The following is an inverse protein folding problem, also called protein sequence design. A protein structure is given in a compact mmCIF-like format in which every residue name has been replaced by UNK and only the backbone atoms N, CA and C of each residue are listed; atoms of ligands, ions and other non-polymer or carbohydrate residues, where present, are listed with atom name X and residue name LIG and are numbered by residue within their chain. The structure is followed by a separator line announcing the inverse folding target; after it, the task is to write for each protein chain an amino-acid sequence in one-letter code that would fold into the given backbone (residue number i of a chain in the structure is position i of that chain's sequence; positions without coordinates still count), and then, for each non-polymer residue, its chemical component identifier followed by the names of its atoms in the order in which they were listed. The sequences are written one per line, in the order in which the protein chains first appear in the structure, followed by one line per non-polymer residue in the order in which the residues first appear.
data_IF_125901817957
#
_entry.id   IF_125901817957
#
_cell.length_a   1.000
_cell.length_b   1.000
_cell.length_c   1.000
_cell.angle_alpha   90.00
_cell.angle_beta   90.00
_cell.angle_gamma   90.00
#
_symmetry.space_group_name_H-M   'P 1'
#
loop_
_entity.id
_entity.type
_entity.pdbx_description
1 polymer ?
#
# COMPACT_ATOMS: atom_id res chain seq x y z
N UNK A 1 -0.56 33.97 -5.46
CA UNK A 1 -1.29 32.61 -5.94
C UNK A 1 -2.36 32.94 -5.03
N UNK A 2 -3.75 33.17 -5.76
CA UNK A 2 -5.05 33.41 -4.81
C UNK A 2 -5.61 31.88 -4.73
N UNK A 3 -5.73 31.40 -3.24
CA UNK A 3 -6.42 30.66 -3.05
C UNK A 3 -7.60 29.69 -3.59
N UNK A 4 -7.80 28.89 -4.92
CA UNK A 4 -8.33 28.82 -5.47
C UNK A 4 -9.58 27.43 -4.66
N UNK A 5 -10.66 28.00 -3.99
CA UNK A 5 -10.97 26.93 -3.38
C UNK A 5 -11.94 26.43 -3.95
N UNK A 6 -11.29 25.12 -3.55
CA UNK A 6 -12.05 24.10 -4.76
C UNK A 6 -13.29 23.27 -4.23
N UNK A 7 -14.45 23.68 -4.71
CA UNK A 7 -15.86 23.59 -4.31
C UNK A 7 -16.25 22.22 -5.33
N UNK A 8 -16.08 21.59 -6.28
CA UNK A 8 -16.30 20.53 -7.45
C UNK A 8 -15.64 19.45 -7.36
N UNK A 9 -15.85 18.25 -6.29
CA UNK A 9 -14.61 17.44 -6.02
C UNK A 9 -15.52 16.08 -7.08
N UNK A 10 -15.00 15.71 -8.25
CA UNK A 10 -15.21 14.35 -8.65
C UNK A 10 -14.55 13.17 -7.75
N UNK A 11 -15.49 12.12 -6.91
CA UNK A 11 -15.01 11.12 -6.60
C UNK A 11 -14.60 9.55 -7.67
N UNK A 12 -13.36 9.39 -7.79
CA UNK A 12 -13.56 8.27 -9.11
C UNK A 12 -13.02 6.89 -7.47
N UNK A 13 -14.31 6.40 -7.88
CA UNK A 13 -13.80 4.75 -7.66
C UNK A 13 -14.13 3.35 -8.38
N UNK A 14 -14.75 2.36 -7.66
CA UNK A 14 -14.99 1.41 -8.32
C UNK A 14 -13.95 0.41 -9.39
N UNK A 15 -13.58 0.76 -10.58
CA UNK A 15 -13.01 0.26 -11.60
C UNK A 15 -13.01 -1.36 -11.67
N UNK A 16 -11.70 -1.70 -12.23
CA UNK A 16 -11.60 -3.05 -12.59
C UNK A 16 -10.87 -4.10 -11.96
N UNK A 17 -10.30 -3.63 -11.21
CA UNK A 17 -9.11 -4.21 -10.32
C UNK A 17 -9.99 -5.27 -9.40
N UNK A 18 -9.53 -6.61 -8.70
CA UNK A 18 -9.19 -7.08 -7.66
C UNK A 18 -9.78 -6.20 -5.91
N UNK A 19 -9.51 -4.71 -6.22
CA UNK A 19 -9.97 -4.61 -5.32
C UNK A 19 -10.85 -3.33 -5.00
N UNK A 20 -11.82 -3.57 -6.14
CA UNK A 20 -12.98 -2.49 -6.27
C UNK A 20 -13.86 -2.71 -5.21
N UNK A 21 -13.94 -3.90 -4.58
CA UNK A 21 -15.18 -3.44 -3.44
C UNK A 21 -14.95 -2.77 -2.52
N UNK A 22 -13.46 -2.48 -1.81
CA UNK A 22 -12.58 -1.77 -1.16
C UNK A 22 -12.72 -0.09 -2.09
N UNK A 23 -12.26 -0.31 -2.92
CA UNK A 23 -12.88 1.44 -3.96
C UNK A 23 -14.16 1.84 -3.60
N UNK A 24 -15.16 0.55 -3.54
CA UNK A 24 -16.76 1.51 -4.17
C UNK A 24 -16.80 1.76 -2.38
N UNK A 25 -16.17 1.04 -1.46
CA UNK A 25 -17.15 1.58 0.23
C UNK A 25 -15.93 2.52 0.52
N UNK A 26 -14.48 2.67 -0.17
CA UNK A 26 -13.85 4.14 0.45
C UNK A 26 -14.71 5.31 -0.50
N UNK A 27 -14.95 5.14 -1.17
CA UNK A 27 -15.39 6.35 -2.12
C UNK A 27 -16.86 6.78 -1.68
N UNK A 28 -17.65 5.92 -1.31
CA UNK A 28 -19.05 6.05 -0.13
C UNK A 28 -18.57 6.67 0.77
N UNK A 29 -17.53 6.33 1.58
CA UNK A 29 -17.21 6.89 2.90
C UNK A 29 -16.63 8.44 2.52
N UNK A 30 -15.79 8.55 1.62
CA UNK A 30 -15.33 10.33 1.19
C UNK A 30 -16.48 11.23 0.92
N UNK A 31 -17.23 10.22 -0.10
CA UNK A 31 -18.51 11.18 -0.65
C UNK A 31 -18.94 11.83 0.24
N UNK A 32 -19.39 10.60 1.58
CA UNK A 32 -20.48 11.29 2.84
C UNK A 32 -20.09 12.12 3.45
N UNK A 33 -18.26 11.89 3.95
CA UNK A 33 -17.59 13.10 4.63
C UNK A 33 -17.62 14.66 3.35
N UNK A 34 -17.48 14.76 2.21
CA UNK A 34 -17.19 15.89 1.32
C UNK A 34 -18.36 16.39 1.17
N UNK A 35 -19.84 15.31 1.52
CA UNK A 35 -21.13 16.44 1.12
C UNK A 35 -21.30 16.93 2.57
N UNK A 36 -20.58 16.10 4.04
CA UNK A 36 -21.24 17.09 4.99
C UNK A 36 -20.10 18.44 4.92
N UNK A 37 -19.50 18.33 4.53
CA UNK A 37 -18.41 19.36 4.20
C UNK A 37 -18.54 20.65 3.37
N UNK A 38 -20.25 20.30 2.92
CA UNK A 38 -20.26 21.22 1.44
C UNK A 38 -20.08 21.21 0.00
N UNK A 39 -19.12 20.30 -0.16
CA UNK A 39 -18.34 20.40 -1.64
C UNK A 39 -19.66 19.68 -2.53
N UNK A 40 -19.77 20.22 -3.33
CA UNK A 40 -20.25 19.50 -4.52
C UNK A 40 -19.94 18.30 -5.01
N UNK A 41 -20.61 17.07 -5.21
CA UNK A 41 -19.37 15.88 -5.52
C UNK A 41 -20.49 15.60 -6.73
N UNK A 42 -19.80 15.31 -7.53
CA UNK A 42 -20.14 13.88 -8.42
C UNK A 42 -19.08 12.84 -8.20
N UNK A 43 -19.22 11.86 -9.04
CA UNK A 43 -18.76 10.61 -9.38
C UNK A 43 -18.66 9.49 -10.34
N UNK A 44 -17.45 8.84 -10.79
CA UNK A 44 -17.22 8.21 -11.80
C UNK A 44 -16.49 7.02 -11.36
N UNK A 45 -17.11 5.84 -12.33
CA UNK A 45 -16.52 4.36 -11.89
C UNK A 45 -15.86 4.18 -13.23
N UNK A 46 -14.44 3.85 -13.38
CA UNK A 46 -14.06 3.63 -14.63
C UNK A 46 -14.63 2.30 -15.33
N UNK A 47 -14.88 1.71 -14.38
CA UNK A 47 -15.49 0.74 -15.30
C UNK A 47 -17.12 0.55 -16.17
N UNK A 48 -17.24 1.77 -16.00
CA UNK A 48 -18.49 1.82 -17.08
C UNK A 48 -18.67 3.59 -18.17
N UNK A 49 -17.61 4.13 -17.76
CA UNK A 49 -17.49 5.38 -18.12
C UNK A 49 -15.78 5.57 -18.35
N UNK A 50 -15.11 5.84 -18.84
CA UNK A 50 -13.76 5.99 -19.93
C UNK A 50 -13.22 7.75 -19.12
N UNK A 51 -12.45 7.43 -17.93
CA UNK A 51 -11.78 8.34 -17.64
C UNK A 51 -10.99 9.50 -18.54
N UNK A 52 -10.66 9.17 -20.09
CA UNK A 52 -10.80 10.24 -20.98
C UNK A 52 -11.88 11.10 -21.10
N UNK A 53 -13.14 10.61 -20.55
CA UNK A 53 -14.43 12.06 -21.26
C UNK A 53 -14.97 12.30 -19.73
N UNK A 54 -14.09 12.79 -19.27
CA UNK A 54 -13.52 13.88 -17.62
C UNK A 54 -13.96 15.02 -18.46
N UNK A 55 -15.03 16.38 -18.36
CA UNK A 55 -15.57 17.48 -18.69
C UNK A 55 -14.43 17.97 -17.15
N UNK A 56 -13.53 18.88 -17.66
CA UNK A 56 -12.42 19.27 -16.88
C UNK A 56 -13.57 20.51 -16.53
N UNK A 57 -14.45 21.32 -17.08
CA UNK A 57 -14.94 22.24 -17.14
C UNK A 57 -16.39 22.06 -15.26
N UNK A 58 -16.22 21.30 -15.63
CA UNK A 58 -17.27 21.02 -14.44
C UNK A 58 -16.57 20.54 -13.24
N UNK A 59 -14.82 20.34 -12.96
CA UNK A 59 -14.57 19.72 -12.03
C UNK A 59 -13.59 20.52 -11.51
N UNK A 60 -13.38 20.81 -10.34
CA UNK A 60 -12.15 21.70 -9.69
C UNK A 60 -11.13 20.39 -9.26
N UNK A 61 -11.15 19.45 -8.66
CA UNK A 61 -10.25 18.37 -8.32
C UNK A 61 -10.90 17.02 -8.27
N UNK A 62 -9.70 16.22 -8.40
CA UNK A 62 -10.01 14.64 -8.19
C UNK A 62 -9.99 13.95 -7.11
N UNK A 63 -10.85 13.57 -6.17
CA UNK A 63 -10.56 12.64 -5.11
C UNK A 63 -10.75 11.27 -5.86
N UNK A 64 -9.46 10.28 -5.69
CA UNK A 64 -8.95 9.49 -6.01
C UNK A 64 -9.02 8.54 -5.09
N UNK A 65 -10.40 7.58 -5.33
CA UNK A 65 -10.63 6.51 -4.04
C UNK A 65 -10.44 5.29 -4.87
N UNK A 66 -10.09 5.20 -6.22
CA UNK A 66 -9.55 3.34 -6.78
C UNK A 66 -8.63 2.65 -6.07
N UNK A 67 -8.33 1.59 -5.60
CA UNK A 67 -7.28 0.73 -5.03
C UNK A 67 -6.85 -0.83 -6.20
N UNK A 68 -5.53 -0.74 -6.07
CA UNK A 68 -4.91 -1.68 -6.70
C UNK A 68 -4.32 -1.07 -8.24
N UNK A 69 -4.56 -2.40 -9.28
CA UNK A 69 -3.91 -1.78 -10.70
C UNK A 69 -5.03 -1.05 -11.24
N UNK A 70 -4.59 -0.21 -11.86
CA UNK A 70 -4.72 0.95 -12.73
C UNK A 70 -5.31 2.59 -11.96
N UNK A 71 -5.48 1.67 -10.35
CA UNK A 71 -5.54 3.57 -9.51
C UNK A 71 -4.65 3.43 -8.77
N UNK A 72 -3.85 2.67 -8.29
CA UNK A 72 -2.90 3.15 -7.23
C UNK A 72 -1.56 2.97 -7.31
N UNK A 73 -1.33 2.72 -8.68
CA UNK A 73 -0.06 2.22 -9.43
C UNK A 73 0.51 3.50 -10.94
N UNK A 74 0.02 4.50 -10.65
CA UNK A 74 0.76 5.71 -11.81
C UNK A 74 -0.69 5.88 -12.94
N UNK A 75 -1.47 4.70 -13.62
CA UNK A 75 -1.91 4.86 -14.46
C UNK A 75 -3.39 5.73 -14.39
N UNK A 76 -4.05 5.94 -13.56
CA UNK A 76 -5.38 7.02 -12.95
C UNK A 76 -4.88 8.45 -13.29
N UNK A 77 -3.58 8.58 -12.55
CA UNK A 77 -2.78 9.77 -12.37
C UNK A 77 -2.08 10.57 -13.30
N UNK A 78 -1.72 9.56 -14.26
CA UNK A 78 -1.29 10.13 -15.50
C UNK A 78 -2.36 10.49 -16.52
N UNK A 79 -3.54 9.63 -16.12
CA UNK A 79 -4.81 10.67 -16.94
C UNK A 79 -4.96 11.89 -16.28
N UNK A 80 -4.81 12.40 -14.75
CA UNK A 80 -5.34 13.09 -14.08
C UNK A 80 -4.25 14.17 -14.56
N UNK A 81 -2.98 14.17 -14.82
CA UNK A 81 -2.28 15.44 -15.45
C UNK A 81 -2.12 15.19 -16.68
N UNK A 82 -2.54 14.63 -17.40
CA UNK A 82 -2.75 15.01 -18.74
C UNK A 82 -3.71 15.84 -19.26
N UNK A 83 -4.76 16.01 -18.33
CA UNK A 83 -6.06 16.79 -18.26
C UNK A 83 -5.95 17.56 -17.54
N UNK A 84 -4.78 18.11 -17.00
CA UNK A 84 -4.16 19.13 -15.80
C UNK A 84 -5.32 19.50 -14.94
N UNK A 85 -5.93 18.02 -14.32
CA UNK A 85 -6.86 17.78 -13.08
C UNK A 85 -6.22 18.08 -11.70
N UNK A 86 -5.90 18.82 -10.85
CA UNK A 86 -5.73 18.68 -9.42
C UNK A 86 -6.21 17.38 -8.92
N UNK A 87 -5.53 16.76 -8.32
CA UNK A 87 -6.02 15.06 -7.75
C UNK A 87 -5.31 14.81 -6.43
N UNK A 88 -6.21 14.00 -5.51
CA UNK A 88 -5.47 13.57 -4.25
C UNK A 88 -4.57 12.87 -3.76
N UNK A 89 -3.58 12.34 -3.29
CA UNK A 89 -2.81 11.22 -2.62
C UNK A 89 -1.59 11.55 -3.91
N UNK A 90 -0.73 10.47 -4.02
CA UNK A 90 0.76 10.55 -4.48
C UNK A 90 0.61 11.24 -6.21
N UNK A 91 1.56 11.34 -6.91
CA UNK A 91 1.61 11.51 -8.29
C UNK A 91 2.16 10.15 -8.73
N UNK A 92 2.38 9.99 -10.28
CA UNK A 92 2.88 9.06 -11.35
C UNK A 92 3.77 8.45 -10.48
N UNK A 93 4.97 8.91 -10.58
CA UNK A 93 6.06 8.09 -10.32
C UNK A 93 6.13 7.60 -8.54
N UNK A 94 5.53 8.72 -8.06
CA UNK A 94 5.69 7.91 -6.75
C UNK A 94 4.74 6.67 -6.32
N UNK A 95 3.85 7.13 -7.13
CA UNK A 95 2.25 5.61 -7.30
C UNK A 95 3.11 4.12 -7.44
N UNK A 96 4.28 4.37 -8.43
CA UNK A 96 4.67 3.34 -9.26
C UNK A 96 5.54 2.82 -8.68
N UNK A 97 6.61 3.46 -7.84
CA UNK A 97 7.70 3.46 -7.09
C UNK A 97 6.99 2.67 -5.97
N UNK A 98 6.10 3.26 -5.32
CA UNK A 98 5.77 2.63 -4.51
C UNK A 98 4.60 1.01 -4.31
N UNK A 99 4.29 1.09 -5.67
CA UNK A 99 3.49 -0.13 -6.02
C UNK A 99 4.42 -0.99 -6.34
N UNK A 100 5.41 -1.28 -7.20
CA UNK A 100 6.55 -1.28 -7.55
C UNK A 100 7.77 -2.21 -6.08
N UNK A 101 7.63 -3.59 -5.60
CA UNK A 101 7.94 -3.68 -4.09
C UNK A 101 9.78 -3.60 -4.12
N UNK A 102 10.39 -3.81 -5.69
CA UNK A 102 11.64 -3.88 -5.73
C UNK A 102 12.35 -2.53 -5.78
N UNK A 103 11.52 -1.43 -6.29
CA UNK A 103 11.63 0.04 -6.80
C UNK A 103 11.83 0.54 -5.05
N UNK A 104 10.64 0.65 -4.40
CA UNK A 104 10.60 0.97 -3.24
C UNK A 104 10.91 0.32 -1.81
N UNK A 105 12.25 -1.11 -2.32
CA UNK A 105 12.95 -1.55 -1.48
C UNK A 105 14.32 -1.22 -1.69
N UNK A 106 14.65 -0.95 -2.79
CA UNK A 106 15.75 -0.22 -3.39
C UNK A 106 15.99 1.14 -3.16
N UNK A 107 14.76 2.30 -3.08
CA UNK A 107 14.66 3.90 -2.25
C UNK A 107 15.21 3.67 -0.83
N UNK A 108 14.77 2.93 -0.10
CA UNK A 108 14.45 2.62 1.01
C UNK A 108 16.13 2.45 1.59
N UNK A 109 16.66 1.07 1.01
CA UNK A 109 17.94 0.87 1.51
C UNK A 109 19.38 2.15 1.05
N UNK A 110 18.95 2.77 0.02
CA UNK A 110 19.45 3.67 -1.05
C UNK A 110 19.86 5.46 0.47
N UNK A 111 18.17 4.94 0.65
CA UNK A 111 18.24 6.29 2.34
C UNK A 111 17.98 5.64 3.76
N UNK A 112 18.93 4.61 4.17
CA UNK A 112 18.92 3.74 5.16
C UNK A 112 17.79 3.45 5.73
N UNK A 113 16.94 3.55 5.29
CA UNK A 113 15.71 2.87 5.70
C UNK A 113 15.83 1.09 6.03
N UNK A 114 15.68 0.78 7.19
CA UNK A 114 15.41 -0.80 7.00
C UNK A 114 14.46 -1.15 6.49
N UNK A 115 14.96 -2.57 5.82
CA UNK A 115 13.55 -3.39 4.89
C UNK A 115 13.88 -4.97 5.21
N UNK A 116 13.01 -5.85 4.84
CA UNK A 116 13.62 -7.30 4.83
C UNK A 116 14.35 -7.63 3.86
N UNK A 117 15.50 -8.29 4.05
CA UNK A 117 16.58 -8.81 3.14
C UNK A 117 15.85 -9.48 2.07
N UNK A 118 16.35 -9.58 0.64
CA UNK A 118 15.20 -9.63 -0.40
C UNK A 118 15.92 -10.19 -2.12
N UNK A 119 15.13 -10.75 -2.71
CA UNK A 119 15.56 -10.84 -3.55
C UNK A 119 14.68 -11.41 -4.77
N UNK A 120 14.45 -10.88 -6.02
CA UNK A 120 13.74 -11.30 -6.76
C UNK A 120 14.12 -12.14 -8.05
N UNK A 121 12.70 -13.19 -8.60
CA UNK A 121 13.24 -14.06 -9.64
C UNK A 121 11.63 -13.97 -10.65
N UNK A 122 12.40 -13.68 -12.15
CA UNK A 122 11.51 -13.23 -13.26
C UNK A 122 11.14 -15.09 -13.54
N UNK A 123 9.79 -15.58 -13.82
CA UNK A 123 8.72 -16.74 -14.27
C UNK A 123 9.62 -17.33 -15.46
N UNK A 124 10.66 -16.64 -16.51
CA UNK A 124 11.85 -17.25 -17.66
C UNK A 124 12.94 -18.02 -17.15
N UNK A 125 13.21 -17.44 -15.14
CA UNK A 125 14.37 -18.13 -14.36
C UNK A 125 13.33 -19.16 -13.67
N UNK A 126 12.67 -20.24 -14.01
CA UNK A 126 11.84 -20.99 -13.36
C UNK A 126 12.77 -22.28 -12.85
N UNK A 127 14.19 -22.87 -13.26
CA UNK A 127 14.87 -23.51 -12.61
C UNK A 127 14.64 -23.56 -10.89
N UNK A 128 14.31 -23.57 -9.60
CA UNK A 128 14.22 -23.75 -8.73
C UNK A 128 15.55 -23.61 -8.16
N UNK A 129 16.40 -24.80 -8.55
CA UNK A 129 17.23 -24.71 -7.93
C UNK A 129 18.21 -23.82 -8.22
N UNK A 130 18.31 -22.58 -9.28
CA UNK A 130 18.57 -21.09 -9.28
C UNK A 130 18.38 -19.93 -8.46
N UNK A 131 17.32 -20.34 -8.01
CA UNK A 131 16.67 -19.55 -6.79
C UNK A 131 16.96 -20.43 -6.00
N UNK A 132 17.47 -21.43 -5.26
CA UNK A 132 17.75 -21.54 -4.13
C UNK A 132 19.73 -21.17 -4.03
N UNK A 133 20.24 -21.32 -5.30
CA UNK A 133 21.46 -21.11 -4.91
C UNK A 133 21.51 -19.56 -4.95
N UNK A 134 20.86 -19.01 -5.59
CA UNK A 134 20.73 -17.65 -4.66
C UNK A 134 20.26 -17.23 -3.19
N UNK A 135 19.06 -17.97 -2.96
CA UNK A 135 19.10 -17.95 -1.32
C UNK A 135 20.35 -18.18 -0.51
N UNK A 136 20.83 -18.94 -0.72
CA UNK A 136 22.24 -19.50 -0.36
C UNK A 136 23.10 -18.51 -0.48
N UNK A 137 23.22 -17.71 -0.95
CA UNK A 137 24.25 -16.74 -1.62
C UNK A 137 24.29 -15.18 -0.77
N UNK A 138 22.56 -15.43 -0.83
CA UNK A 138 22.11 -14.29 0.28
C UNK A 138 22.19 -14.69 1.74
N UNK A 139 21.94 -15.21 2.08
CA UNK A 139 22.12 -16.09 3.58
C UNK A 139 20.45 -15.79 3.71
N UNK A 140 19.35 -16.09 3.03
CA UNK A 140 18.31 -16.27 3.43
C UNK A 140 17.71 -17.37 3.72
N UNK A 141 17.21 -17.51 5.29
CA UNK A 141 16.52 -18.34 6.01
C UNK A 141 14.47 -18.89 6.07
N UNK A 142 14.64 -20.10 5.67
CA UNK A 142 13.30 -20.26 5.90
C UNK A 142 12.38 -19.26 7.98
N UNK A 143 11.76 -19.12 7.61
CA UNK A 143 10.72 -19.23 6.72
C UNK A 143 10.80 -17.51 5.81
N UNK A 144 10.06 -17.94 4.75
CA UNK A 144 10.20 -16.85 3.88
C UNK A 144 8.60 -16.54 3.37
N UNK A 145 9.06 -14.93 3.30
CA UNK A 145 7.69 -14.74 2.49
C UNK A 145 8.40 -14.30 1.09
N UNK A 146 7.10 -15.33 0.02
CA UNK A 146 7.27 -15.02 -1.31
C UNK A 146 5.92 -14.69 -1.55
N UNK A 147 5.55 -13.28 -2.85
CA UNK A 147 5.23 -12.08 -3.40
C UNK A 147 5.17 -11.86 -4.39
N UNK A 148 3.95 -11.33 -4.87
CA UNK A 148 4.02 -10.40 -6.44
C UNK A 148 4.84 -9.04 -6.12
N UNK A 149 5.76 -8.94 -6.89
CA UNK A 149 6.05 -7.61 -7.40
C UNK A 149 5.63 -6.39 -7.08
N UNK A 150 4.53 -6.75 -8.12
CA UNK A 150 3.12 -5.29 -8.32
C UNK A 150 1.39 -5.56 -7.92
N UNK A 151 1.52 -6.01 -6.91
CA UNK A 151 0.35 -6.46 -6.28
C UNK A 151 0.08 -5.69 -4.89
N UNK A 152 -0.91 -5.01 -4.60
CA UNK A 152 -1.78 -4.84 -3.36
C UNK A 152 -2.24 -5.78 -2.34
N UNK A 153 -2.79 -5.45 -1.40
CA UNK A 153 -3.68 -6.11 -0.64
C UNK A 153 -2.83 -7.16 -0.06
N UNK A 154 -1.88 -7.71 0.11
CA UNK A 154 -1.83 -9.03 0.21
C UNK A 154 -2.54 -10.14 -0.36
N UNK A 155 -2.21 -9.53 -1.67
CA UNK A 155 -2.88 -10.83 -2.97
C UNK A 155 -1.56 -11.42 -3.57
N UNK A 156 -1.47 -12.69 -3.35
CA UNK A 156 -0.77 -13.59 -3.70
C UNK A 156 0.46 -13.77 -2.90
N UNK A 157 0.36 -13.04 -2.06
CA UNK A 157 1.38 -13.12 -0.46
C UNK A 157 1.42 -15.00 0.51
N UNK A 158 2.41 -15.50 0.49
CA UNK A 158 2.60 -16.73 1.14
C UNK A 158 3.71 -17.03 1.73
N UNK A 159 3.65 -18.10 2.65
CA UNK A 159 4.73 -17.84 3.72
C UNK A 159 5.32 -19.68 3.30
N UNK A 160 6.93 -19.31 2.82
CA UNK A 160 7.06 -20.87 2.77
C UNK A 160 7.94 -21.14 4.21
N UNK A 161 7.23 -21.97 5.10
CA UNK A 161 8.43 -22.64 6.39
C UNK A 161 9.23 -23.36 5.83
N UNK A 162 9.60 -24.25 5.02
CA UNK A 162 10.97 -25.15 4.41
C UNK A 162 11.17 -24.97 2.67
N UNK A 163 11.96 -25.95 2.15
CA UNK A 163 12.02 -26.03 0.86
C UNK A 163 11.37 -26.74 -0.14
N UNK A 164 10.31 -27.45 0.27
CA UNK A 164 9.28 -27.98 0.02
C UNK A 164 8.31 -27.21 -0.27
N UNK A 165 7.73 -26.80 0.17
CA UNK A 165 6.55 -25.27 0.56
C UNK A 165 6.88 -24.24 -0.08
N UNK A 166 8.33 -24.11 -0.27
CA UNK A 166 9.01 -22.83 -0.92
C UNK A 166 8.91 -23.18 -2.46
N UNK A 167 9.32 -24.70 -2.98
CA UNK A 167 9.08 -25.07 -4.48
C UNK A 167 7.65 -25.08 -4.91
N UNK A 168 7.34 -25.40 -4.15
CA UNK A 168 5.21 -25.58 -4.13
C UNK A 168 4.61 -23.97 -4.18
N UNK A 169 4.83 -23.39 -3.78
CA UNK A 169 4.24 -21.73 -3.76
C UNK A 169 5.02 -21.00 -4.75
N UNK A 170 6.42 -20.94 -5.02
CA UNK A 170 6.99 -20.19 -6.33
C UNK A 170 6.63 -20.40 -7.48
N UNK A 171 6.18 -22.31 -7.57
CA UNK A 171 5.84 -22.73 -9.04
C UNK A 171 4.38 -22.48 -9.41
N UNK A 172 3.51 -22.93 -8.14
CA UNK A 172 2.38 -21.62 -8.17
C UNK A 172 2.07 -20.49 -8.33
N UNK A 173 2.60 -19.42 -7.78
CA UNK A 173 2.62 -18.42 -7.79
C UNK A 173 2.98 -18.09 -9.76
N UNK A 174 4.01 -18.52 -10.20
CA UNK A 174 4.34 -18.38 -11.69
C UNK A 174 3.27 -18.71 -12.54
N UNK A 175 2.50 -19.24 -12.54
CA UNK A 175 1.27 -19.81 -12.94
C UNK A 175 0.79 -18.03 -13.31
N UNK A 176 0.46 -17.65 -12.41
CA UNK A 176 -0.49 -16.22 -12.38
C UNK A 176 0.79 -14.49 -12.81
N UNK A 177 2.09 -14.88 -11.89
CA UNK A 177 2.99 -13.42 -11.93
C UNK A 177 4.14 -13.64 -12.76
N UNK A 178 4.44 -12.69 -13.19
CA UNK A 178 6.09 -13.16 -14.33
C UNK A 178 6.69 -12.72 -13.20
N UNK A 179 6.93 -11.98 -12.08
CA UNK A 179 7.81 -11.93 -11.48
C UNK A 179 7.73 -11.68 -9.82
N UNK A 180 8.30 -12.30 -9.24
CA UNK A 180 8.35 -12.27 -7.57
C UNK A 180 9.55 -12.38 -6.95
N UNK A 181 9.18 -11.61 -5.49
CA UNK A 181 10.25 -11.00 -4.80
C UNK A 181 9.82 -12.25 -3.70
N UNK A 182 11.53 -12.31 -2.98
CA UNK A 182 11.46 -13.18 -2.07
C UNK A 182 11.76 -12.73 -0.81
N UNK A 183 11.57 -12.50 0.44
CA UNK A 183 12.53 -11.92 1.42
C UNK A 183 12.35 -12.55 2.86
N UNK A 184 12.99 -12.53 3.14
CA UNK A 184 13.02 -12.76 4.94
C UNK A 184 11.56 -12.50 5.69
N UNK A 185 11.21 -13.53 6.39
CA UNK A 185 10.22 -13.38 7.33
C UNK A 185 10.71 -12.86 8.22
N UNK A 186 10.02 -11.77 8.92
CA UNK A 186 10.55 -11.20 9.95
C UNK A 186 8.96 -11.26 11.17
N UNK A 187 9.60 -11.30 12.28
CA UNK A 187 8.74 -11.84 13.19
C UNK A 187 7.92 -10.30 14.03
N UNK A 188 7.62 -10.89 15.14
CA UNK A 188 7.24 -9.66 16.33
C UNK A 188 5.99 -8.62 15.72
N UNK A 189 5.76 -7.37 16.61
CA UNK A 189 5.04 -6.53 15.75
C UNK A 189 4.50 -6.28 14.98
N UNK A 190 3.09 -6.24 14.02
CA UNK A 190 3.33 -5.26 13.45
C UNK A 190 2.51 -4.17 13.58
N UNK A 191 3.38 -3.08 13.10
CA UNK A 191 3.18 -2.13 13.31
C UNK A 191 2.42 -0.75 11.91
N UNK A 192 1.50 0.26 11.93
CA UNK A 192 1.12 1.04 10.78
C UNK A 192 1.25 2.38 10.95
N UNK A 193 1.84 3.13 10.48
CA UNK A 193 1.98 4.76 10.97
C UNK A 193 1.42 5.30 9.56
N UNK A 194 0.31 6.11 10.03
CA UNK A 194 -0.22 7.44 8.85
C UNK A 194 0.39 8.48 8.61
N UNK A 195 0.72 8.61 7.38
CA UNK A 195 1.62 10.13 6.90
C UNK A 195 0.16 11.40 6.27
N UNK A 196 0.31 12.27 6.50
CA UNK A 196 -0.70 13.26 6.16
C UNK A 196 0.27 14.55 5.79
N UNK A 197 0.60 14.47 4.64
CA UNK A 197 1.47 15.69 4.16
C UNK A 197 2.97 16.36 4.51
N UNK A 198 3.61 14.87 4.60
CA UNK A 198 5.21 14.77 4.96
C UNK A 198 5.13 14.34 6.46
N UNK A 199 4.16 14.29 7.14
CA UNK A 199 3.94 14.04 8.58
C UNK A 199 3.27 12.77 9.17
N UNK A 200 3.71 12.15 9.92
CA UNK A 200 3.31 11.26 10.44
C UNK A 200 2.25 11.80 11.82
N UNK A 201 1.03 11.67 11.57
CA UNK A 201 0.22 11.63 12.52
C UNK A 201 0.16 10.78 13.80
N UNK A 202 0.13 9.41 13.42
CA UNK A 202 0.29 8.34 14.61
C UNK A 202 0.63 7.00 14.12
N UNK A 203 0.87 5.60 14.96
CA UNK A 203 1.03 4.85 14.47
C UNK A 203 0.16 3.93 15.02
N UNK A 204 -0.01 2.57 14.88
CA UNK A 204 -1.19 1.64 15.35
C UNK A 204 -0.23 0.13 15.07
N UNK A 205 -0.45 -0.72 16.14
CA UNK A 205 -0.24 -2.18 16.40
C UNK A 205 -1.26 -2.83 15.88
N UNK A 206 -1.45 -3.87 14.98
CA UNK A 206 -1.98 -4.80 14.76
C UNK A 206 -1.92 -6.05 15.17
N UNK A 207 -2.86 -6.75 15.50
CA UNK A 207 -2.98 -8.27 16.29
C UNK A 207 -3.47 -9.38 15.58
N UNK A 208 -3.47 -9.85 14.57
CA UNK A 208 -4.22 -10.57 14.29
C UNK A 208 -4.48 -11.91 14.40
N UNK A 209 -5.70 -12.26 14.97
CA UNK A 209 -5.92 -14.06 15.65
C UNK A 209 -5.88 -15.03 14.40
N UNK A 210 -5.17 -14.42 13.38
CA UNK A 210 -4.33 -15.58 12.37
C UNK A 210 -3.43 -15.55 12.49
N UNK A 211 -2.43 -16.33 11.80
CA UNK A 211 -1.18 -16.14 11.35
C UNK A 211 -0.38 -15.38 10.57
N UNK A 212 -1.27 -14.40 9.79
CA UNK A 212 -1.01 -13.36 8.94
C UNK A 212 -2.21 -12.36 8.65
N UNK A 213 -1.78 -11.35 8.54
CA UNK A 213 -2.95 -10.31 8.16
C UNK A 213 -2.96 -9.73 6.82
N UNK A 214 -3.92 -11.52 6.52
CA UNK A 214 -3.89 -11.30 5.23
C UNK A 214 -5.25 -9.88 4.66
N UNK A 215 -5.55 -10.57 3.14
CA UNK A 215 -6.71 -9.75 2.59
C UNK A 215 -8.14 -9.76 3.40
N UNK A 216 -8.81 -11.23 4.11
CA UNK A 216 -9.51 -11.41 5.21
C UNK A 216 -9.67 -10.44 6.35
N UNK A 217 -8.15 -10.69 6.71
CA UNK A 217 -8.32 -9.57 8.10
C UNK A 217 -8.36 -8.38 8.01
N UNK A 218 -7.81 -7.64 6.55
CA UNK A 218 -7.80 -6.40 6.15
C UNK A 218 -9.45 -5.38 6.29
N UNK A 219 -10.30 -6.65 5.94
CA UNK A 219 -11.24 -6.47 4.92
C UNK A 219 -13.21 -6.85 5.76
N UNK A 220 -12.89 -7.63 6.61
CA UNK A 220 -13.85 -8.41 6.80
C UNK A 220 -13.59 -8.07 8.61
N UNK A 221 -14.87 -8.23 9.38
CA UNK A 221 -15.06 -7.58 10.50
C UNK A 221 -15.09 -8.99 11.22
N UNK A 222 -15.23 -10.28 10.93
CA UNK A 222 -15.36 -11.38 11.40
C UNK A 222 -13.96 -11.45 11.65
N UNK A 223 -12.77 -11.12 11.17
CA UNK A 223 -11.70 -11.75 11.24
C UNK A 223 -10.70 -11.21 12.13
N UNK A 224 -11.28 -10.53 13.36
CA UNK A 224 -11.14 -10.03 14.46
C UNK A 224 -9.53 -9.85 15.01
N UNK A 225 -9.60 -8.78 13.84
CA UNK A 225 -8.17 -7.77 14.02
C UNK A 225 -8.37 -7.21 15.49
N UNK A 226 -7.17 -7.29 16.15
CA UNK A 226 -7.26 -6.17 17.50
C UNK A 226 -6.69 -5.15 16.72
N UNK A 227 -6.87 -3.98 17.23
CA UNK A 227 -6.21 -2.59 16.65
C UNK A 227 -5.81 -2.12 18.08
N UNK A 228 -4.69 -1.73 18.20
CA UNK A 228 -4.56 -0.72 19.16
C UNK A 228 -3.85 0.10 18.99
N UNK A 229 -4.50 1.26 19.55
CA UNK A 229 -3.96 3.14 19.33
C UNK A 229 -3.76 3.67 21.03
N UNK A 230 -2.87 3.98 20.76
CA UNK A 230 -1.22 4.24 20.07
C UNK A 230 -1.03 2.93 20.32
N UNK A 231 0.00 2.56 18.91
CA UNK A 231 1.01 1.13 18.98
C UNK A 231 1.71 1.24 20.24
N UNK A 232 1.89 -0.40 20.86
CA UNK A 232 2.49 -0.65 22.38
C UNK A 232 3.78 -0.35 22.30
N UNK A 233 4.96 0.80 22.09
CA UNK A 233 5.99 1.05 21.87
C UNK A 233 6.58 1.81 22.77
N UNK A 234 7.62 1.80 23.35
CA UNK A 234 8.32 3.18 24.76
C UNK A 234 8.04 4.30 23.65
N UNK A 235 7.88 5.45 23.99
CA UNK A 235 8.22 6.76 24.16
C UNK A 235 9.55 6.66 22.66
N UNK A 236 10.45 5.99 22.41
CA UNK A 236 11.49 6.20 21.86
C UNK A 236 11.55 5.81 20.55
N UNK A 237 10.96 4.48 20.64
CA UNK A 237 10.32 3.38 19.27
C UNK A 237 9.06 4.48 18.59
N UNK A 238 8.55 4.66 19.37
CA UNK A 238 6.85 5.15 18.75
C UNK A 238 7.85 6.75 18.69
N UNK A 239 8.01 7.20 18.55
CA UNK A 239 9.06 8.99 18.15
C UNK A 239 9.80 8.28 16.84
N UNK A 240 10.29 6.82 16.92
CA UNK A 240 11.09 6.45 15.84
C UNK A 240 10.33 6.21 14.96
N UNK A 241 9.43 5.09 14.62
CA UNK A 241 8.44 5.27 13.87
C UNK A 241 7.84 5.96 13.51
N UNK A 242 6.95 7.18 13.86
CA UNK A 242 6.81 8.31 12.85
C UNK A 242 8.14 8.85 12.23
N UNK A 243 9.28 8.75 12.71
CA UNK A 243 10.26 9.57 11.84
C UNK A 243 10.74 8.49 10.59
N UNK A 244 10.58 7.65 10.45
CA UNK A 244 10.79 6.97 9.36
C UNK A 244 10.15 6.80 8.28
N UNK A 245 8.43 6.82 8.98
CA UNK A 245 7.51 6.69 8.09
C UNK A 245 7.38 7.92 6.64
N UNK A 246 7.45 9.33 7.93
CA UNK A 246 8.30 10.60 7.09
C UNK A 246 9.15 10.30 6.34
N UNK A 247 9.48 9.70 6.70
CA UNK A 247 11.14 10.18 5.72
C UNK A 247 11.10 9.07 4.60
N UNK A 248 10.06 7.82 4.55
CA UNK A 248 10.03 7.00 3.95
C UNK A 248 8.68 7.29 2.43
N UNK A 249 7.56 8.40 3.27
CA UNK A 249 7.21 8.70 2.51
C UNK A 249 7.70 10.11 1.26
N UNK A 250 8.60 11.00 2.06
CA UNK A 250 9.27 11.70 0.92
C UNK A 250 10.27 10.87 0.49
N UNK A 251 10.95 10.47 0.83
CA UNK A 251 11.57 8.57 -0.28
C UNK A 251 11.20 8.67 -1.59
N UNK A 252 10.11 8.23 -1.47
CA UNK A 252 9.43 7.53 -2.74
C UNK A 252 8.65 9.00 -3.42
N UNK A 253 8.46 10.53 -3.19
CA UNK A 253 8.02 11.63 -3.72
C UNK A 253 6.48 11.63 -3.41
N UNK A 254 5.88 10.89 -2.09
CA UNK A 254 4.13 10.75 -1.88
C UNK A 254 3.68 12.23 -1.90
N UNK A 255 2.85 12.10 -1.98
CA UNK A 255 2.09 13.11 -1.64
C UNK A 255 0.46 13.33 -0.81
N UNK A 256 -0.04 14.04 0.38
CA UNK A 256 -1.41 13.59 0.75
C UNK A 256 -0.90 12.94 1.63
N UNK A 257 -1.66 11.79 1.58
CA UNK A 257 -2.32 10.88 2.49
C UNK A 257 -0.97 9.03 2.26
N UNK A 258 -0.59 8.99 2.89
CA UNK A 258 0.08 7.75 3.19
C UNK A 258 0.02 6.64 4.24
N UNK A 259 -0.01 4.95 3.97
CA UNK A 259 0.18 4.51 5.23
C UNK A 259 1.65 3.46 4.81
N UNK A 260 2.20 3.78 6.24
CA UNK A 260 3.53 2.91 6.21
C UNK A 260 3.40 1.54 6.92
N UNK A 261 3.67 0.85 6.44
CA UNK A 261 3.81 -1.07 6.99
C UNK A 261 4.69 -1.50 7.70
N UNK A 262 4.97 -2.06 8.80
CA UNK A 262 6.01 -2.27 9.95
C UNK A 262 5.93 -3.64 10.61
N UNK A 263 7.20 -4.61 9.79
CA UNK A 263 7.26 -5.15 11.24
C UNK A 263 8.23 -4.73 12.35
N UNK A 264 7.93 -4.84 13.48
CA UNK A 264 9.01 -4.27 14.90
C UNK A 264 9.50 -5.40 15.65
N UNK A 265 10.69 -5.66 15.34
CA UNK A 265 11.63 -6.90 16.21
C UNK A 265 12.73 -6.46 16.61
N UNK A 266 13.08 -7.19 17.77
CA UNK A 266 14.46 -7.25 18.05
C UNK A 266 14.92 -5.60 18.13
N UNK A 267 13.88 -4.82 18.67
CA UNK A 267 14.09 -3.04 18.54
C UNK A 267 14.60 -2.16 17.45
N UNK A 268 14.23 -3.12 16.42
CA UNK A 268 14.11 -2.50 14.89
C UNK A 268 12.80 -3.02 13.91
N UNK A 269 12.90 -1.55 13.17
CA UNK A 269 11.53 -1.42 12.47
C UNK A 269 12.12 -1.84 10.81
N UNK A 270 11.30 -2.95 10.44
CA UNK A 270 11.74 -3.42 8.83
C UNK A 270 10.43 -2.87 8.31
N UNK A 271 10.75 -1.55 7.40
CA UNK A 271 9.27 -1.24 6.61
C UNK A 271 8.84 -2.40 5.63
N UNK A 272 7.96 -2.91 5.12
CA UNK A 272 7.75 -3.93 4.34
C UNK A 272 7.03 -3.03 3.31
N UNK A 273 5.96 -2.14 2.94
CA UNK A 273 5.69 -1.11 2.13
C UNK A 273 5.12 0.26 2.23
N UNK A 274 5.09 1.33 1.60
CA UNK A 274 3.91 1.98 1.60
C UNK A 274 3.01 2.27 0.67
N UNK A 275 1.87 2.16 1.47
CA UNK A 275 0.63 2.19 1.15
C UNK A 275 0.41 3.97 -0.16
N UNK A 276 0.40 4.23 -0.88
CA UNK A 276 0.29 5.30 -1.44
C UNK A 276 -1.21 6.34 -1.59
N UNK A 277 -2.46 4.89 -1.61
CA UNK A 277 -3.59 5.36 -1.54
C UNK A 277 -4.64 3.77 -0.73
N UNK A 278 -4.35 4.18 0.70
CA UNK A 278 -4.86 3.54 1.94
C UNK A 278 -6.22 3.88 1.61
N UNK A 279 -6.62 2.69 2.59
CA UNK A 279 -8.19 2.83 2.48
C UNK A 279 -9.05 3.62 3.53
N UNK A 280 -10.36 4.27 2.92
CA UNK A 280 -11.06 5.21 3.79
C UNK A 280 -11.98 4.63 4.44
N UNK A 281 -12.59 3.33 4.44
CA UNK A 281 -13.72 2.60 5.25
C UNK A 281 -13.55 3.04 6.82
N UNK A 282 -15.22 2.57 6.89
CA UNK A 282 -14.47 3.08 8.37
C UNK A 282 -13.91 2.14 9.48
N UNK A 283 -13.36 1.10 8.45
CA UNK A 283 -12.64 -0.29 9.16
C UNK A 283 -10.73 0.33 8.83
N UNK A 284 -10.68 1.40 8.27
CA UNK A 284 -9.53 1.53 7.56
C UNK A 284 -8.69 2.24 8.75
N UNK A 285 -7.16 2.00 8.88
CA UNK A 285 -6.66 2.95 9.92
C UNK A 285 -5.84 3.93 9.75
N UNK A 286 -5.62 4.31 8.41
CA UNK A 286 -5.73 5.94 8.42
C UNK A 286 -6.94 6.43 8.86
N UNK A 287 -8.12 6.51 8.66
CA UNK A 287 -9.29 7.20 9.73
C UNK A 287 -9.26 6.90 10.77
N UNK A 288 -8.72 5.79 11.53
CA UNK A 288 -8.94 5.03 13.06
C UNK A 288 -7.59 6.12 13.70
N UNK A 289 -6.43 6.24 12.89
CA UNK A 289 -4.96 7.11 13.27
C UNK A 289 -5.27 8.34 13.10
N UNK A 290 -6.37 9.26 12.40
CA UNK A 290 -6.59 10.38 12.53
C UNK A 290 -7.44 10.96 13.15
N UNK A 291 -8.28 9.75 14.31
CA UNK A 291 -9.31 10.26 14.78
C UNK A 291 -8.45 10.76 16.41
#
# INVERSE_FOLDING_TARGET
MKNKKFKRVLVILGGTSGERAVSLNSGKACIKALKKKKYSVSTLDPKFKNINLIDKRKIDVIFNALHGKDGEDGVAQSYFEYLKIPYTHSGVISSYNAMNKLVSKDLFIKNKILTPNFFSAHRAEKKINNIKKILIKKKMYFPLVIKPVNQGSSLGVKIAKNFKDFKKITLHLFKNYEQLMFENHIGGQEIQAAVINNRAIGAIELIPKRTFYDYKAKYSKAANTQHIMPARLDRKNYKKVLSISSKAHKVLGCKGVTRADFKFFKNKFYLLEINTQPGMTNLSLVPEIAN
#
